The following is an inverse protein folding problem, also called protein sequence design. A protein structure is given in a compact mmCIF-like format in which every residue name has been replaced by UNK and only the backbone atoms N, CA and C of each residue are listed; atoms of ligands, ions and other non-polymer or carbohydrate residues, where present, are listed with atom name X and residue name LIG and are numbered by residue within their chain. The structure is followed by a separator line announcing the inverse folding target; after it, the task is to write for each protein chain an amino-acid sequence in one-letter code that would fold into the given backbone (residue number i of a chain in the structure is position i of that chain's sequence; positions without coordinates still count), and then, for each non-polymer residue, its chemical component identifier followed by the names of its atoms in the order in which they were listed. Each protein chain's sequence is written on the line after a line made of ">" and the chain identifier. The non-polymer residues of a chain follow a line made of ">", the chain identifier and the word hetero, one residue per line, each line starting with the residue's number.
data_IF_440846668558
#
_entry.id   IF_440846668558
#
_cell.length_a   1.000
_cell.length_b   1.000
_cell.length_c   1.000
_cell.angle_alpha   90.00
_cell.angle_beta   90.00
_cell.angle_gamma   90.00
#
_symmetry.space_group_name_H-M   'P 1'
#
loop_
_entity.id
_entity.type
_entity.pdbx_description
1 polymer ?
#
# COMPACT_ATOMS: atom_id res chain seq x y z
N UNK A 1 3.17 66.68 -11.48
CA UNK A 1 2.33 66.99 -12.17
C UNK A 1 1.13 66.22 -11.80
N UNK A 2 -0.03 66.36 -12.16
CA UNK A 2 -1.09 65.19 -12.23
C UNK A 2 -1.07 64.07 -12.91
N UNK A 3 -0.50 64.37 -13.97
CA UNK A 3 -0.65 63.64 -15.34
C UNK A 3 0.68 62.21 -14.65
N UNK A 4 1.68 62.44 -14.16
CA UNK A 4 2.68 61.58 -13.86
C UNK A 4 2.10 60.16 -13.04
N UNK A 5 1.35 60.96 -11.18
CA UNK A 5 0.93 60.04 -10.75
C UNK A 5 -0.41 59.39 -11.33
N UNK A 6 -1.36 60.26 -12.14
CA UNK A 6 -1.82 58.92 -12.75
C UNK A 6 -1.22 58.15 -13.45
N UNK A 7 -0.21 57.93 -14.06
CA UNK A 7 -0.04 57.24 -15.10
C UNK A 7 1.08 56.04 -13.75
N UNK A 8 1.41 56.65 -12.80
CA UNK A 8 1.69 55.53 -12.09
C UNK A 8 0.60 54.57 -11.25
N UNK A 9 -0.35 55.20 -10.68
CA UNK A 9 -1.54 54.93 -10.55
C UNK A 9 -2.13 53.64 -11.64
N UNK A 10 -2.43 54.27 -13.00
CA UNK A 10 -2.59 53.01 -13.82
C UNK A 10 -1.78 51.58 -14.01
N UNK A 11 -0.45 52.15 -14.14
CA UNK A 11 0.80 51.22 -13.74
C UNK A 11 0.68 50.15 -12.89
N UNK A 12 0.46 50.58 -11.03
CA UNK A 12 0.23 50.05 -9.88
C UNK A 12 -1.28 48.68 -10.26
N UNK A 13 -2.35 49.42 -10.63
CA UNK A 13 -3.52 48.40 -10.52
C UNK A 13 -3.46 47.62 -12.01
N UNK A 14 -2.42 47.60 -13.12
CA UNK A 14 -2.04 46.97 -14.08
C UNK A 14 -1.39 45.93 -13.60
N UNK A 15 -0.38 45.98 -12.72
CA UNK A 15 0.52 45.09 -11.90
C UNK A 15 -0.78 44.33 -10.73
N UNK A 16 -1.77 45.07 -10.15
CA UNK A 16 -2.41 44.49 -9.25
C UNK A 16 -3.01 43.23 -9.91
N UNK A 17 -4.23 43.81 -10.94
CA UNK A 17 -5.12 43.04 -11.56
C UNK A 17 -4.28 41.95 -12.08
N UNK A 18 -3.14 41.70 -12.18
CA UNK A 18 -2.41 40.13 -13.21
C UNK A 18 -1.97 39.69 -12.16
N UNK A 19 -1.77 39.93 -10.76
CA UNK A 19 -1.52 39.19 -9.32
C UNK A 19 -2.43 38.40 -9.23
N UNK A 20 -3.83 39.45 -9.53
CA UNK A 20 -5.12 38.50 -8.54
C UNK A 20 -5.60 37.63 -9.94
N UNK A 21 -5.16 37.56 -11.33
CA UNK A 21 -5.62 36.57 -12.22
C UNK A 21 -4.50 35.46 -11.98
N UNK A 22 -3.26 35.48 -11.24
CA UNK A 22 -2.73 34.40 -10.75
C UNK A 22 -3.26 33.81 -9.56
N UNK A 23 -3.57 34.25 -8.79
CA UNK A 23 -3.93 33.97 -7.64
C UNK A 23 -5.65 33.00 -7.88
N UNK A 24 -6.29 33.55 -8.37
CA UNK A 24 -7.90 32.81 -8.84
C UNK A 24 -7.58 31.61 -10.13
N UNK A 25 -6.46 31.87 -10.81
CA UNK A 25 -5.91 31.11 -11.67
C UNK A 25 -5.39 29.62 -10.86
N UNK A 26 -4.81 29.82 -10.05
CA UNK A 26 -4.36 28.81 -9.31
C UNK A 26 -5.33 28.07 -8.10
N UNK A 27 -6.40 29.10 -7.64
CA UNK A 27 -7.55 28.58 -6.65
C UNK A 27 -8.23 27.44 -8.30
N UNK A 28 -8.97 28.10 -8.89
CA UNK A 28 -9.67 26.98 -10.02
C UNK A 28 -9.01 26.23 -10.33
N UNK A 29 -7.48 25.88 -10.30
CA UNK A 29 -6.98 24.47 -10.79
C UNK A 29 -6.90 23.73 -9.69
N UNK A 30 -6.75 24.50 -8.12
CA UNK A 30 -6.72 23.42 -7.29
C UNK A 30 -7.80 22.74 -7.09
N UNK A 31 -9.31 23.53 -7.27
CA UNK A 31 -10.73 22.73 -6.89
C UNK A 31 -11.48 22.07 -8.10
N UNK A 32 -10.71 22.32 -9.49
CA UNK A 32 -10.69 21.83 -10.51
C UNK A 32 -9.59 19.92 -10.24
N UNK A 33 -8.42 19.83 -9.83
CA UNK A 33 -8.09 18.60 -9.08
C UNK A 33 -9.08 18.06 -8.20
N UNK A 34 -9.03 18.65 -6.99
CA UNK A 34 -9.93 18.17 -5.88
C UNK A 34 -11.55 17.41 -6.81
N UNK A 35 -11.98 18.17 -7.66
CA UNK A 35 -13.31 17.26 -8.60
C UNK A 35 -12.83 16.58 -9.02
N UNK A 36 -11.77 16.02 -9.87
CA UNK A 36 -11.37 15.14 -10.58
C UNK A 36 -10.86 14.07 -9.68
N UNK A 37 -10.40 14.10 -8.43
CA UNK A 37 -10.48 13.42 -7.40
C UNK A 37 -11.50 12.59 -6.83
N UNK A 38 -12.05 13.44 -6.68
CA UNK A 38 -14.08 12.88 -6.09
C UNK A 38 -14.67 12.15 -6.68
N UNK A 39 -14.52 12.72 -8.29
CA UNK A 39 -14.96 11.78 -9.31
C UNK A 39 -14.47 10.47 -9.51
N UNK A 40 -13.15 10.07 -9.75
CA UNK A 40 -12.50 8.58 -9.34
C UNK A 40 -12.30 8.02 -8.67
N UNK A 41 -12.44 8.45 -6.96
CA UNK A 41 -12.95 7.86 -5.60
C UNK A 41 -14.35 7.16 -5.96
N UNK A 42 -15.62 8.27 -6.34
CA UNK A 42 -16.65 7.82 -6.48
C UNK A 42 -17.04 6.58 -7.62
N UNK A 43 -16.14 6.70 -8.96
CA UNK A 43 -16.14 5.64 -9.70
C UNK A 43 -15.98 4.08 -9.35
N UNK A 44 -14.38 4.08 -8.80
CA UNK A 44 -14.02 2.84 -7.76
C UNK A 44 -15.01 2.25 -6.44
N UNK A 45 -15.60 3.14 -6.00
CA UNK A 45 -16.62 2.86 -4.79
C UNK A 45 -17.49 2.11 -5.67
N UNK A 46 -18.50 3.05 -6.59
CA UNK A 46 -19.64 2.24 -7.55
C UNK A 46 -19.04 1.13 -8.12
N UNK A 47 -18.12 1.01 -9.00
CA UNK A 47 -17.41 -0.46 -9.48
C UNK A 47 -17.34 -1.93 -8.19
N UNK A 48 -16.73 -1.28 -7.09
CA UNK A 48 -16.59 -2.25 -6.05
C UNK A 48 -18.14 -2.83 -5.56
N UNK A 49 -19.09 -1.73 -5.59
CA UNK A 49 -20.57 -2.08 -5.02
C UNK A 49 -21.13 -3.35 -5.76
N UNK A 50 -20.66 -3.12 -7.21
CA UNK A 50 -21.26 -3.76 -8.27
C UNK A 50 -21.01 -4.77 -8.34
N UNK A 51 -19.68 -5.17 -8.78
CA UNK A 51 -19.17 -6.33 -8.38
C UNK A 51 -19.02 -7.45 -7.02
N UNK A 52 -19.54 -6.64 -6.07
CA UNK A 52 -19.51 -7.39 -4.50
C UNK A 52 -21.29 -7.88 -4.92
N UNK A 53 -21.79 -6.82 -5.38
CA UNK A 53 -23.77 -7.57 -5.88
C UNK A 53 -23.43 -8.83 -6.84
N UNK A 54 -23.41 -8.82 -7.41
CA UNK A 54 -22.83 -9.55 -8.83
C UNK A 54 -22.25 -10.93 -8.49
N UNK A 55 -21.37 -10.48 -7.12
CA UNK A 55 -20.90 -12.09 -6.55
C UNK A 55 -22.13 -12.74 -5.63
N UNK A 56 -22.82 -11.89 -5.07
CA UNK A 56 -24.03 -12.51 -4.12
C UNK A 56 -24.64 -13.12 -4.93
N UNK A 57 -25.05 -12.75 -6.24
CA UNK A 57 -26.04 -12.84 -6.94
C UNK A 57 -26.21 -14.49 -7.78
N UNK A 58 -24.49 -14.55 -8.01
CA UNK A 58 -23.80 -15.35 -8.34
C UNK A 58 -23.72 -16.92 -7.47
N UNK A 59 -24.00 -16.38 -6.44
CA UNK A 59 -24.38 -17.61 -5.04
C UNK A 59 -25.26 -18.02 -4.79
N UNK A 60 -26.24 -17.41 -4.82
CA UNK A 60 -27.83 -17.90 -4.50
C UNK A 60 -28.49 -18.62 -6.54
N UNK A 61 -27.89 -18.34 -7.49
CA UNK A 61 -28.40 -19.37 -8.45
C UNK A 61 -27.10 -20.32 -8.44
N UNK A 62 -26.03 -20.74 -7.67
CA UNK A 62 -25.56 -22.24 -7.17
C UNK A 62 -26.64 -22.89 -6.48
N UNK A 63 -27.50 -22.42 -5.57
CA UNK A 63 -28.20 -23.16 -4.50
C UNK A 63 -28.94 -23.56 -5.41
N UNK A 64 -30.25 -23.00 -6.39
CA UNK A 64 -31.26 -23.25 -6.97
C UNK A 64 -30.88 -24.72 -7.72
N UNK A 65 -29.56 -25.05 -8.56
CA UNK A 65 -29.04 -26.28 -8.93
C UNK A 65 -28.89 -27.14 -8.25
N UNK A 66 -28.46 -27.22 -7.27
CA UNK A 66 -28.78 -28.20 -5.79
C UNK A 66 -30.16 -28.67 -5.85
N UNK A 67 -30.62 -28.14 -5.65
CA UNK A 67 -32.13 -28.81 -5.07
C UNK A 67 -33.03 -29.23 -6.29
N UNK A 68 -32.62 -29.16 -7.37
CA UNK A 68 -32.90 -30.07 -8.47
C UNK A 68 -32.47 -31.76 -8.67
N UNK A 69 -31.31 -31.64 -8.04
CA UNK A 69 -30.99 -32.99 -7.95
C UNK A 69 -31.67 -33.97 -6.66
N UNK A 70 -32.28 -34.00 -5.76
CA UNK A 70 -32.63 -34.47 -5.00
C UNK A 70 -34.16 -35.58 -5.02
N UNK A 71 -34.27 -35.29 -6.60
CA UNK A 71 -35.27 -36.31 -6.89
C UNK A 71 -35.13 -37.43 -7.48
N UNK A 72 -33.70 -37.84 -7.53
CA UNK A 72 -34.16 -39.13 -8.54
C UNK A 72 -33.14 -41.03 -7.50
N UNK A 73 -33.01 -40.26 -6.36
CA UNK A 73 -32.30 -41.52 -5.49
C UNK A 73 -33.54 -41.92 -4.51
N UNK A 74 -34.51 -42.69 -4.98
CA UNK A 74 -35.11 -43.53 -3.67
C UNK A 74 -36.33 -44.06 -4.45
N UNK A 75 -35.77 -45.06 -5.78
CA UNK A 75 -36.30 -46.45 -5.87
C UNK A 75 -35.16 -47.52 -6.60
N UNK A 76 -34.86 -47.99 -5.74
CA UNK A 76 -34.33 -49.51 -6.21
C UNK A 76 -33.53 -50.17 -5.25
N UNK A 77 -34.04 -50.47 -3.93
CA UNK A 77 -33.69 -52.06 -3.16
C UNK A 77 -33.64 -53.50 -3.94
N UNK A 78 -33.13 -54.46 -3.83
CA UNK A 78 -33.28 -55.58 -4.15
C UNK A 78 -33.31 -56.24 -5.87
N UNK A 79 -32.84 -57.13 -6.18
CA UNK A 79 -32.41 -58.52 -6.08
C UNK A 79 -30.68 -58.28 -7.21
N UNK A 80 -30.28 -59.69 -6.52
CA UNK A 80 -29.31 -60.31 -7.01
C UNK A 80 -27.62 -59.93 -7.39
N UNK A 81 -27.32 -60.67 -6.11
CA UNK A 81 -25.90 -61.18 -5.90
C UNK A 81 -25.37 -61.69 -7.89
N UNK A 82 -24.18 -60.95 -8.13
CA UNK A 82 -22.87 -61.82 -8.24
C UNK A 82 -21.78 -61.08 -8.26
N UNK A 83 -20.83 -61.54 -7.75
CA UNK A 83 -19.49 -61.00 -8.30
C UNK A 83 -19.02 -60.23 -9.28
N UNK A 84 -18.22 -59.55 -9.38
CA UNK A 84 -17.45 -58.71 -10.66
C UNK A 84 -16.82 -57.54 -9.70
N UNK A 85 -15.57 -58.06 -9.63
CA UNK A 85 -14.55 -57.09 -9.74
C UNK A 85 -14.31 -56.08 -10.03
N UNK A 86 -14.35 -54.44 -10.62
CA UNK A 86 -14.53 -53.77 -11.70
C UNK A 86 -13.84 -52.95 -11.45
N UNK A 87 -13.01 -51.69 -11.48
CA UNK A 87 -11.79 -51.02 -11.45
C UNK A 87 -12.44 -49.37 -11.19
N UNK A 88 -13.96 -49.50 -10.71
CA UNK A 88 -14.42 -47.60 -10.41
C UNK A 88 -13.94 -47.20 -9.47
N UNK A 89 -13.47 -47.63 -8.48
CA UNK A 89 -13.07 -46.81 -7.05
C UNK A 89 -11.82 -45.54 -7.08
N UNK A 90 -11.26 -46.11 -8.71
CA UNK A 90 -10.20 -45.00 -8.76
C UNK A 90 -10.14 -43.59 -9.65
N UNK A 91 -11.72 -43.69 -9.84
CA UNK A 91 -11.99 -42.30 -10.35
C UNK A 91 -11.99 -41.58 -9.22
N UNK A 92 -13.41 -41.81 -8.40
CA UNK A 92 -13.91 -40.65 -7.41
C UNK A 92 -12.51 -40.46 -6.28
N UNK A 93 -11.48 -41.37 -6.60
CA UNK A 93 -10.59 -41.10 -5.43
C UNK A 93 -9.88 -39.25 -6.06
N UNK A 94 -9.45 -39.91 -7.29
CA UNK A 94 -8.99 -38.86 -7.82
C UNK A 94 -9.43 -37.18 -8.09
N UNK A 95 -11.02 -37.56 -8.22
CA UNK A 95 -11.68 -36.17 -7.72
C UNK A 95 -11.51 -35.54 -6.56
N UNK A 96 -11.46 -36.80 -5.61
CA UNK A 96 -11.55 -36.13 -4.14
C UNK A 96 -9.94 -35.38 -3.56
N UNK A 97 -8.96 -36.22 -4.36
CA UNK A 97 -7.42 -35.26 -4.10
C UNK A 97 -7.60 -34.24 -4.74
N UNK A 98 -8.39 -34.04 -6.19
CA UNK A 98 -8.24 -32.81 -6.95
C UNK A 98 -8.68 -31.50 -6.33
N UNK A 99 -10.07 -31.94 -5.89
CA UNK A 99 -10.82 -31.37 -5.32
C UNK A 99 -10.10 -30.57 -3.51
N UNK A 100 -9.33 -31.61 -3.08
CA UNK A 100 -8.71 -31.19 -1.91
C UNK A 100 -7.18 -29.76 -2.53
N UNK A 101 -6.68 -30.44 -3.62
CA UNK A 101 -5.76 -29.65 -3.66
C UNK A 101 -5.91 -28.33 -4.63
N UNK A 102 -7.15 -28.09 -4.83
CA UNK A 102 -7.61 -26.80 -5.07
C UNK A 102 -8.07 -25.77 -4.10
N UNK A 103 -8.60 -26.39 -2.89
CA UNK A 103 -9.14 -25.68 -2.04
C UNK A 103 -7.69 -25.08 -1.40
N UNK A 104 -6.83 -26.35 -1.16
CA UNK A 104 -5.18 -26.03 -0.70
C UNK A 104 -4.39 -24.97 -1.28
N UNK A 105 -4.92 -24.90 -2.99
CA UNK A 105 -4.09 -23.72 -3.45
C UNK A 105 -4.86 -22.65 -3.07
N UNK A 106 -6.66 -22.52 -3.53
CA UNK A 106 -7.40 -21.29 -3.09
C UNK A 106 -6.81 -20.78 -1.52
N UNK A 107 -6.66 -21.52 -0.59
CA UNK A 107 -6.26 -21.16 0.98
C UNK A 107 -4.75 -19.83 0.60
N UNK A 108 -3.72 -20.74 0.11
CA UNK A 108 -2.34 -20.49 -0.32
C UNK A 108 -2.67 -19.18 -1.16
N UNK A 109 -3.50 -19.11 -1.92
CA UNK A 109 -3.92 -18.03 -3.13
C UNK A 109 -4.08 -16.76 -2.11
N UNK A 110 -5.19 -17.35 -1.47
CA UNK A 110 -6.20 -16.06 -0.73
C UNK A 110 -4.81 -15.47 1.04
N UNK A 111 -4.47 -16.33 1.53
CA UNK A 111 -3.37 -15.66 2.18
C UNK A 111 -2.59 -15.20 1.64
N UNK A 112 -1.94 -15.68 0.90
CA UNK A 112 -0.88 -14.71 0.01
C UNK A 112 -1.62 -13.23 -0.48
N UNK A 113 -2.73 -13.48 -0.78
CA UNK A 113 -3.59 -11.83 -1.46
C UNK A 113 -3.61 -11.03 0.04
N UNK A 114 -4.08 -11.62 1.02
CA UNK A 114 -4.66 -10.90 2.66
C UNK A 114 -3.30 -10.57 2.91
N UNK A 115 -1.84 -11.21 2.48
CA UNK A 115 -0.80 -10.57 2.93
C UNK A 115 -0.23 -9.24 1.76
N UNK A 116 -0.75 -9.02 0.64
CA UNK A 116 -0.19 -8.18 -0.28
C UNK A 116 -1.49 -7.32 0.11
N UNK A 117 -2.77 -7.37 0.64
CA UNK A 117 -3.87 -6.01 0.63
C UNK A 117 -4.25 -5.79 2.28
N UNK A 118 -3.22 -6.27 3.25
CA UNK A 118 -2.73 -5.22 4.47
C UNK A 118 -2.92 -4.02 4.04
N UNK A 119 -3.30 -2.62 4.64
CA UNK A 119 -2.24 -1.49 4.07
C UNK A 119 -1.51 -1.50 4.30
N UNK A 120 -0.95 -0.99 2.96
CA UNK A 120 0.84 -1.30 2.72
C UNK A 120 1.23 -0.15 3.84
N UNK A 121 2.20 -0.58 5.03
CA UNK A 121 2.66 -0.17 6.17
C UNK A 121 3.06 1.26 5.40
N UNK A 122 3.21 2.18 4.91
CA UNK A 122 3.68 3.57 4.14
C UNK A 122 3.88 3.93 5.62
N UNK A 123 5.79 3.86 6.20
CA UNK A 123 5.68 4.91 6.90
C UNK A 123 5.32 6.05 6.54
N UNK A 124 5.70 7.25 7.33
CA UNK A 124 5.41 8.63 7.23
C UNK A 124 7.34 9.00 7.10
N UNK A 125 6.97 9.94 5.71
CA UNK A 125 8.54 10.58 5.82
C UNK A 125 9.24 10.93 6.78
N UNK A 126 10.36 10.24 7.01
CA UNK A 126 11.03 10.47 8.35
C UNK A 126 11.88 11.51 8.47
N UNK A 127 11.31 12.77 9.31
CA UNK A 127 11.72 14.27 9.51
C UNK A 127 13.38 14.23 10.63
N UNK A 128 13.56 13.32 10.82
CA UNK A 128 14.88 13.62 11.96
C UNK A 128 14.29 13.58 13.63
N UNK A 129 12.82 13.43 13.69
CA UNK A 129 12.71 13.26 15.24
C UNK A 129 13.07 12.03 15.56
N UNK A 130 14.03 12.20 16.87
CA UNK A 130 14.52 11.08 17.80
C UNK A 130 13.37 10.14 18.27
N UNK A 131 12.52 10.35 18.93
CA UNK A 131 11.50 9.76 19.29
C UNK A 131 10.72 8.58 18.41
N UNK A 132 10.63 8.88 17.01
CA UNK A 132 9.85 8.78 16.26
C UNK A 132 10.82 7.70 15.35
N UNK A 133 12.42 7.52 15.89
CA UNK A 133 13.11 7.03 14.87
C UNK A 133 12.63 5.12 14.93
N UNK A 134 12.63 4.89 16.22
CA UNK A 134 12.52 3.38 16.27
C UNK A 134 10.79 2.79 15.61
N UNK A 135 9.65 3.68 15.83
CA UNK A 135 8.64 3.35 15.47
C UNK A 135 8.75 3.26 14.07
N UNK A 136 9.63 3.99 13.50
CA UNK A 136 9.34 4.69 12.06
C UNK A 136 10.37 3.34 11.02
N UNK A 137 11.28 2.98 11.90
CA UNK A 137 12.63 2.32 11.80
C UNK A 137 11.71 0.52 11.47
N UNK A 138 11.09 0.38 12.35
CA UNK A 138 10.49 -0.92 12.11
C UNK A 138 9.42 -1.50 11.14
N UNK A 139 8.84 0.05 11.34
CA UNK A 139 7.43 0.19 9.97
C UNK A 139 7.86 0.20 8.53
N UNK A 140 8.83 1.07 8.27
CA UNK A 140 10.05 0.99 6.95
C UNK A 140 10.40 -0.57 6.44
N UNK A 141 11.08 -1.67 7.67
CA UNK A 141 11.74 -2.60 7.79
C UNK A 141 10.47 -4.01 7.29
N UNK A 142 9.82 -3.84 7.67
CA UNK A 142 8.08 -4.52 7.63
C UNK A 142 7.84 -4.31 6.03
N UNK A 143 8.02 -3.11 5.48
CA UNK A 143 7.23 -2.42 4.42
C UNK A 143 8.34 -3.44 3.19
N UNK A 144 9.82 -2.84 3.30
CA UNK A 144 10.61 -3.68 2.73
C UNK A 144 11.28 -5.03 2.83
N UNK A 145 10.05 -5.59 3.92
CA UNK A 145 9.88 -7.44 3.68
C UNK A 145 9.63 -8.03 3.03
N UNK A 146 8.49 -7.01 2.38
CA UNK A 146 7.27 -7.79 1.74
C UNK A 146 7.50 -7.23 -0.19
N UNK A 147 8.94 -6.85 0.06
CA UNK A 147 8.86 -6.24 -1.57
C UNK A 147 9.85 -7.00 -2.01
N UNK A 148 10.79 -7.34 -1.45
CA UNK A 148 12.20 -8.29 -1.77
C UNK A 148 13.10 -7.52 -2.91
N UNK A 149 13.40 -6.81 -2.06
CA UNK A 149 14.37 -5.46 -2.84
C UNK A 149 15.86 -5.27 -2.38
N UNK A 150 16.51 -4.97 -3.91
CA UNK A 150 17.78 -5.25 -3.78
C UNK A 150 18.63 -3.89 -2.76
N UNK A 151 19.89 -3.84 -2.13
CA UNK A 151 20.18 -3.10 -1.78
C UNK A 151 20.62 -1.38 -2.11
N UNK A 152 20.57 -1.57 -3.42
CA UNK A 152 20.55 0.04 -3.54
C UNK A 152 18.56 0.22 -4.05
N UNK A 153 18.14 -0.29 -4.02
CA UNK A 153 16.56 0.12 -4.07
C UNK A 153 16.15 0.42 -2.87
N UNK A 154 16.84 -0.40 -1.44
CA UNK A 154 16.60 0.00 -0.13
C UNK A 154 17.52 1.35 0.16
N UNK A 155 18.62 1.70 -0.78
CA UNK A 155 19.30 3.44 -0.56
C UNK A 155 18.37 4.13 -1.20
N UNK A 156 17.79 3.98 -1.95
CA UNK A 156 16.44 4.60 -2.70
C UNK A 156 15.07 4.89 -2.38
N UNK A 157 14.82 4.10 -1.36
CA UNK A 157 13.93 4.05 -0.68
C UNK A 157 13.91 4.99 0.60
N UNK A 158 14.86 4.14 1.12
CA UNK A 158 15.16 5.15 2.48
C UNK A 158 15.89 6.71 2.10
N UNK A 159 15.80 7.27 0.99
CA UNK A 159 16.20 8.49 0.34
C UNK A 159 14.79 9.21 0.46
N UNK A 160 13.50 8.40 -0.32
CA UNK A 160 12.55 8.52 -0.33
C UNK A 160 11.48 8.74 0.96
N UNK A 161 11.90 8.17 1.83
CA UNK A 161 11.30 7.85 3.10
C UNK A 161 12.30 8.78 4.76
N UNK A 162 12.90 9.30 4.45
CA UNK A 162 13.52 10.38 4.72
C UNK A 162 13.29 11.88 4.64
N UNK A 163 13.68 12.87 5.60
CA UNK A 163 13.66 14.41 4.67
C UNK A 163 14.19 14.71 5.46
N UNK A 164 14.86 16.29 5.61
CA UNK A 164 15.64 17.21 6.12
C UNK A 164 17.28 16.44 6.17
N UNK A 165 17.26 16.45 8.09
CA UNK A 165 19.10 16.10 8.17
C UNK A 165 19.58 14.62 7.89
N UNK A 166 18.14 13.71 7.97
CA UNK A 166 18.24 12.35 7.25
C UNK A 166 18.58 11.94 6.40
N UNK A 167 17.68 12.80 5.17
CA UNK A 167 17.67 12.84 3.56
C UNK A 167 19.00 13.34 3.44
N UNK A 168 19.73 14.06 4.02
CA UNK A 168 20.85 14.74 3.49
C UNK A 168 22.00 14.02 4.15
N UNK A 169 22.08 12.84 4.89
CA UNK A 169 22.84 12.12 5.44
C UNK A 169 22.86 10.86 4.35
N UNK A 170 21.82 10.52 4.02
CA UNK A 170 21.49 9.11 2.69
C UNK A 170 22.24 9.91 1.85
N UNK A 171 22.07 11.38 1.07
CA UNK A 171 22.95 11.75 0.24
C UNK A 171 24.26 12.04 0.17
N UNK A 172 24.64 12.20 1.07
CA UNK A 172 26.33 11.97 1.40
C UNK A 172 26.99 11.14 1.55
N UNK A 173 26.03 10.01 1.75
CA UNK A 173 26.93 8.33 1.34
C UNK A 173 26.40 8.06 0.08
N UNK A 174 25.80 8.06 -1.14
CA UNK A 174 25.50 8.01 -2.06
C UNK A 174 26.84 8.67 -2.82
N UNK A 175 26.94 9.76 -2.50
CA UNK A 175 27.97 10.80 -3.40
C UNK A 175 29.92 10.27 -3.20
N UNK A 176 29.56 9.01 -2.65
CA UNK A 176 30.83 8.49 -2.22
C UNK A 176 31.17 7.61 -3.42
N UNK A 177 30.24 7.20 -3.64
CA UNK A 177 30.46 6.19 -5.13
C UNK A 177 31.32 5.15 -4.97
N UNK A 178 32.24 4.72 -4.72
CA UNK A 178 32.98 3.58 -4.40
C UNK A 178 32.73 2.68 -3.94
N UNK A 179 31.83 2.44 -2.96
CA UNK A 179 31.35 1.13 -2.33
C UNK A 179 30.19 0.34 -2.40
N UNK A 180 30.54 -1.11 -2.18
CA UNK A 180 29.49 -2.23 -2.33
C UNK A 180 28.16 -1.96 -1.61
N UNK A 181 27.49 -1.75 -2.50
CA UNK A 181 25.79 -1.29 -2.09
C UNK A 181 25.48 -1.85 -0.32
N UNK A 182 25.85 -3.04 -0.38
CA UNK A 182 24.83 -3.62 0.91
C UNK A 182 25.92 -3.03 2.24
N UNK A 183 27.42 -2.81 2.10
CA UNK A 183 28.29 -2.06 3.19
C UNK A 183 28.05 -0.92 3.23
N UNK A 184 27.31 -0.26 2.06
CA UNK A 184 26.94 1.39 2.44
C UNK A 184 25.66 1.34 3.02
N UNK A 185 24.26 0.44 2.72
CA UNK A 185 23.19 0.22 3.34
C UNK A 185 23.86 0.42 4.78
N UNK A 186 24.23 -0.55 5.50
CA UNK A 186 24.89 -0.94 6.61
C UNK A 186 25.28 0.13 7.62
N UNK A 187 26.41 0.87 6.93
CA UNK A 187 26.73 1.93 7.52
C UNK A 187 25.77 3.30 7.27
N UNK A 188 25.12 3.57 6.67
CA UNK A 188 23.69 4.61 6.66
C UNK A 188 23.08 4.21 7.54
N UNK A 189 22.85 2.91 8.00
CA UNK A 189 21.85 2.37 8.83
C UNK A 189 22.01 2.52 10.46
N UNK A 190 23.61 2.35 10.43
CA UNK A 190 24.20 2.87 11.89
C UNK A 190 24.62 4.06 12.17
N UNK A 191 24.85 5.09 11.44
CA UNK A 191 25.20 6.49 11.30
C UNK A 191 23.47 7.13 11.92
N UNK A 192 22.58 6.57 11.21
CA UNK A 192 21.21 7.03 11.19
C UNK A 192 20.57 6.42 12.93
N UNK A 193 21.38 5.93 13.50
CA UNK A 193 20.92 4.45 14.67
C UNK A 193 21.44 5.46 15.95
N UNK A 194 22.37 6.33 15.24
CA UNK A 194 23.89 6.77 16.33
C UNK A 194 23.31 7.87 15.96
N UNK A 195 22.42 8.65 15.71
CA UNK A 195 21.98 10.20 15.37
C UNK A 195 20.80 10.45 15.98
N UNK A 196 20.19 9.52 15.37
CA UNK A 196 18.33 9.32 15.54
C UNK A 196 17.93 8.58 16.97
N UNK A 197 18.67 7.53 17.42
CA UNK A 197 18.10 6.21 17.92
C UNK A 197 18.55 6.71 19.20
N UNK A 198 19.92 7.21 19.65
CA UNK A 198 20.35 7.36 20.83
C UNK A 198 20.35 8.89 21.60
N UNK A 199 19.43 9.59 21.22
CA UNK A 199 18.60 10.85 21.87
C UNK A 199 17.40 10.57 22.72
N UNK A 200 16.99 9.57 22.73
CA UNK A 200 15.91 9.43 23.72
C UNK A 200 16.13 8.72 25.28
N UNK A 201 17.65 8.75 25.23
CA UNK A 201 17.70 8.10 26.40
C UNK A 201 18.55 9.14 27.49
N UNK A 202 18.51 11.02 27.06
CA UNK A 202 18.77 12.13 28.09
C UNK A 202 17.77 13.25 28.30
N UNK A 203 16.77 12.65 28.72
CA UNK A 203 15.95 13.79 29.38
C UNK A 203 16.65 14.34 30.26
N UNK A 204 17.85 15.60 30.33
CA UNK A 204 18.30 16.19 31.04
C UNK A 204 17.42 16.98 32.16
N UNK A 205 17.76 16.57 33.31
CA UNK A 205 17.48 17.33 34.41
C UNK A 205 18.56 18.40 34.75
N UNK A 206 18.05 20.24 34.85
CA UNK A 206 18.92 20.69 35.37
C UNK A 206 19.47 20.30 36.62
N UNK A 207 20.69 20.77 37.11
CA UNK A 207 21.31 20.50 39.18
C UNK A 207 20.59 21.82 39.15
N UNK A 208 19.91 21.70 40.04
CA UNK A 208 19.13 22.40 40.84
C UNK A 208 20.51 23.14 41.72
N UNK A 209 20.91 24.80 41.63
CA UNK A 209 22.04 25.31 42.62
C UNK A 209 21.59 25.03 44.06
N UNK A 210 22.62 24.85 44.40
CA UNK A 210 22.66 25.12 46.08
C UNK A 210 23.95 25.71 46.71
#
# INVERSE_FOLDING_TARGET
>A
SARTKALAEAAAAKKQAEYDRIIAEKEHEGDSAKQKKKRHQEGVSKNAKHRTQQWVDAQDNTKSVNQRQDGYTSRRRSVFSHNTSSPQTTKIQRDVECIETIIATNKQLTSSLARQSLPKCHPDAFGGDATLFHPWKSAFKAMLRDADLSPDQEINYLRQYTKGDAQKLVDSYRKRQYREPASLLQEVWAELEKRFGKLSGHHQHPPEEN
#
